data_IF_985169221879
#
_entry.id   IF_985169221879
#
_cell.length_a   1.000
_cell.length_b   1.000
_cell.length_c   1.000
_cell.angle_alpha   90.00
_cell.angle_beta   90.00
_cell.angle_gamma   90.00
#
_symmetry.space_group_name_H-M   'P 1'
#
loop_
_entity.id
_entity.type
_entity.pdbx_description
1 polymer ?
#
# COMPACT_ATOMS: atom_id res chain seq x y z
N UNK A 1 -19.28 -17.50 16.81
CA UNK A 1 -18.81 -16.41 15.83
C UNK A 1 -19.92 -16.81 14.56
N UNK A 2 -20.66 -16.14 14.28
CA UNK A 2 -21.71 -15.99 12.79
C UNK A 2 -20.12 -16.42 11.45
N UNK A 3 -20.47 -17.32 11.01
CA UNK A 3 -19.79 -17.11 9.58
C UNK A 3 -20.20 -16.00 8.78
N UNK A 4 -21.17 -15.49 8.66
CA UNK A 4 -21.58 -14.38 8.47
C UNK A 4 -20.40 -12.88 8.35
N UNK A 5 -19.96 -12.89 9.76
CA UNK A 5 -18.54 -12.02 10.20
C UNK A 5 -17.83 -12.49 9.54
N UNK A 6 -17.15 -13.58 9.35
CA UNK A 6 -15.77 -13.87 9.30
C UNK A 6 -16.07 -13.84 7.58
N UNK A 7 -17.07 -14.08 6.52
CA UNK A 7 -16.58 -14.02 5.82
C UNK A 7 -16.85 -12.25 4.92
N UNK A 8 -17.27 -11.23 6.00
CA UNK A 8 -18.00 -10.06 5.75
C UNK A 8 -16.11 -9.70 6.18
N UNK A 9 -15.39 -9.83 7.34
CA UNK A 9 -13.90 -9.05 7.56
C UNK A 9 -12.80 -9.99 6.40
N UNK A 10 -12.82 -10.90 6.06
CA UNK A 10 -12.16 -11.31 4.54
C UNK A 10 -12.29 -10.33 3.69
N UNK A 11 -13.77 -10.12 3.08
CA UNK A 11 -13.66 -8.82 1.53
C UNK A 11 -13.39 -7.91 2.31
N UNK A 12 -13.17 -7.51 3.18
CA UNK A 12 -12.96 -6.29 4.15
C UNK A 12 -11.11 -5.70 4.06
N UNK A 13 -11.06 -7.13 4.40
CA UNK A 13 -9.44 -6.97 4.34
C UNK A 13 -8.65 -7.01 2.80
N UNK A 14 -9.53 -8.11 2.16
CA UNK A 14 -9.16 -8.20 0.95
C UNK A 14 -8.87 -6.93 0.17
N UNK A 15 -10.21 -6.28 0.05
CA UNK A 15 -10.31 -4.91 -0.89
C UNK A 15 -9.95 -4.14 0.16
N UNK A 16 -9.02 -3.81 1.48
CA UNK A 16 -7.69 -3.32 1.71
C UNK A 16 -6.51 -3.18 0.92
N UNK A 17 -5.99 -4.68 0.61
CA UNK A 17 -4.91 -5.02 -0.65
C UNK A 17 -5.02 -4.44 -1.67
N UNK A 18 -6.33 -4.35 -2.32
CA UNK A 18 -6.85 -4.08 -3.90
C UNK A 18 -6.53 -2.16 -3.58
N UNK A 19 -7.34 -1.79 -2.81
CA UNK A 19 -6.69 -0.58 -2.86
C UNK A 19 -5.36 -0.04 -2.75
N UNK A 20 -4.39 -0.88 -1.54
CA UNK A 20 -3.20 -0.42 -0.98
C UNK A 20 -2.32 -0.01 -2.52
N UNK A 21 -2.33 -2.02 -3.08
CA UNK A 21 -1.50 -1.93 -4.40
C UNK A 21 -2.02 -1.25 -5.21
N UNK A 22 -3.14 -0.32 -5.81
CA UNK A 22 -3.75 0.10 -6.96
C UNK A 22 -2.81 1.95 -6.21
N UNK A 23 -3.29 2.00 -4.67
CA UNK A 23 -2.44 3.45 -4.10
C UNK A 23 -1.08 3.40 -4.60
N UNK A 24 0.15 2.03 -4.22
CA UNK A 24 1.19 2.17 -4.49
C UNK A 24 1.67 2.04 -6.14
N UNK A 25 0.78 1.42 -7.01
CA UNK A 25 0.85 1.57 -8.48
C UNK A 25 0.71 3.44 -8.76
N UNK A 26 -0.01 3.79 -8.22
CA UNK A 26 -0.61 5.27 -8.71
C UNK A 26 1.05 6.09 -8.26
N UNK A 27 1.53 5.99 -6.94
CA UNK A 27 3.01 6.44 -6.51
C UNK A 27 3.94 6.07 -7.30
N UNK A 28 4.13 4.58 -8.16
CA UNK A 28 5.56 4.72 -9.02
C UNK A 28 5.24 5.06 -9.73
N UNK A 29 3.75 5.33 -10.69
CA UNK A 29 3.96 6.10 -11.82
C UNK A 29 3.80 7.52 -11.78
N UNK A 30 3.63 8.23 -10.28
CA UNK A 30 3.78 9.52 -9.67
C UNK A 30 5.23 10.34 -9.55
N UNK A 31 6.06 8.78 -9.48
CA UNK A 31 7.51 8.82 -9.11
C UNK A 31 8.37 8.92 -11.00
N UNK A 32 8.82 10.06 -10.88
CA UNK A 32 9.91 9.71 -12.63
C UNK A 32 10.87 9.10 -12.35
N UNK A 33 10.91 8.27 -11.72
CA UNK A 33 12.06 7.47 -11.19
C UNK A 33 12.02 5.87 -11.26
N UNK A 34 13.03 5.09 -12.07
CA UNK A 34 12.96 3.46 -12.01
C UNK A 34 12.60 3.30 -10.56
N UNK A 35 12.13 3.02 -9.48
CA UNK A 35 11.69 2.85 -8.34
C UNK A 35 12.34 1.67 -8.36
N UNK A 36 12.35 0.69 -8.81
CA UNK A 36 12.83 -0.77 -9.13
C UNK A 36 14.47 -0.80 -9.22
N UNK A 37 15.17 -0.06 -10.15
CA UNK A 37 16.39 0.29 -9.95
C UNK A 37 17.19 1.17 -9.19
N UNK A 38 16.61 1.78 -8.25
CA UNK A 38 16.91 2.88 -7.18
C UNK A 38 17.00 2.06 -6.12
N UNK A 39 15.67 1.16 -5.87
CA UNK A 39 15.58 0.22 -4.65
C UNK A 39 16.59 -0.82 -4.91
N UNK A 40 16.80 -1.51 -5.27
CA UNK A 40 17.37 -2.84 -5.35
C UNK A 40 18.79 -2.94 -6.48
N UNK A 41 18.88 -1.85 -7.03
CA UNK A 41 20.26 -1.70 -8.03
C UNK A 41 21.31 -1.21 -6.89
N UNK A 42 20.96 0.38 -6.60
CA UNK A 42 21.63 1.47 -5.91
C UNK A 42 21.46 1.45 -4.86
N UNK A 43 19.94 1.23 -4.10
CA UNK A 43 20.08 1.02 -2.48
C UNK A 43 19.93 2.49 -2.25
N UNK A 44 18.91 3.19 -2.91
CA UNK A 44 18.49 4.45 -2.54
C UNK A 44 18.00 4.69 -1.24
N UNK A 45 18.70 4.59 -0.37
CA UNK A 45 17.78 4.82 1.55
C UNK A 45 16.81 6.16 1.28
N UNK A 46 17.37 7.08 0.91
CA UNK A 46 16.02 8.29 0.69
C UNK A 46 14.77 7.85 -0.21
N UNK A 47 15.03 6.68 -1.57
CA UNK A 47 13.64 6.71 -2.40
C UNK A 47 12.98 5.77 -1.09
N UNK A 48 13.50 4.90 -0.46
CA UNK A 48 13.30 3.76 0.25
C UNK A 48 12.21 3.96 1.07
N UNK A 49 13.16 5.08 2.10
CA UNK A 49 12.23 6.06 3.21
C UNK A 49 10.66 6.70 2.53
N UNK A 50 10.93 7.48 1.75
CA UNK A 50 10.09 7.89 0.56
C UNK A 50 9.03 7.17 0.50
N UNK A 51 9.42 6.35 -0.28
CA UNK A 51 7.95 5.13 -0.64
C UNK A 51 7.56 4.17 0.36
N UNK A 52 8.21 3.76 1.54
CA UNK A 52 7.72 3.24 2.59
C UNK A 52 6.61 4.16 3.25
N UNK A 53 7.01 5.33 3.85
CA UNK A 53 6.37 6.59 4.40
C UNK A 53 4.89 6.67 3.51
N UNK A 54 5.01 6.90 2.37
CA UNK A 54 3.52 6.79 1.41
C UNK A 54 2.90 5.53 1.49
N UNK A 55 3.36 4.63 1.20
CA UNK A 55 2.73 3.05 1.36
C UNK A 55 2.32 2.97 3.15
N UNK A 56 2.98 3.48 4.39
CA UNK A 56 2.12 3.94 5.59
C UNK A 56 0.99 4.81 5.96
N UNK A 57 1.21 6.32 4.69
CA UNK A 57 -0.13 6.44 4.61
C UNK A 57 -1.46 5.85 4.06
N UNK A 58 -0.74 5.64 3.16
CA UNK A 58 -2.03 5.08 2.52
C UNK A 58 -2.44 3.64 3.07
N UNK A 59 -2.13 3.15 3.67
CA UNK A 59 -2.36 2.21 5.01
C UNK A 59 -2.91 2.61 6.00
N UNK A 60 -2.97 3.74 6.62
CA UNK A 60 -3.59 4.79 7.72
C UNK A 60 -4.88 5.03 6.90
N UNK A 61 -5.05 5.48 5.69
CA UNK A 61 -6.21 6.17 4.96
C UNK A 61 -7.03 5.15 5.06
N UNK A 62 -6.53 3.77 4.61
CA UNK A 62 -7.50 2.45 4.79
C UNK A 62 -8.20 1.86 6.01
N UNK A 63 -7.20 1.84 7.10
CA UNK A 63 -7.23 1.87 8.35
C UNK A 63 -8.84 3.06 9.14
N UNK A 64 -8.55 3.92 8.75
CA UNK A 64 -9.75 5.52 9.29
C UNK A 64 -11.00 5.04 7.97
N UNK A 65 -10.58 4.38 7.47
CA UNK A 65 -12.24 3.95 6.25
C UNK A 65 -12.66 3.02 6.20
N UNK A 66 -12.18 1.94 7.43
CA UNK A 66 -12.55 0.39 7.53
C UNK A 66 -13.21 0.72 8.80
N UNK A 67 -12.48 1.66 9.58
CA UNK A 67 -13.34 1.84 10.83
C UNK A 67 -14.81 2.27 10.57
#
# INVERSE_FOLDING_TARGET
MDIAILINSIIYAILGIVIFVTGFIIVDKLTPYDLWKQLVEEKNLALAIVVGAAALGICQIIAAAIH
#
